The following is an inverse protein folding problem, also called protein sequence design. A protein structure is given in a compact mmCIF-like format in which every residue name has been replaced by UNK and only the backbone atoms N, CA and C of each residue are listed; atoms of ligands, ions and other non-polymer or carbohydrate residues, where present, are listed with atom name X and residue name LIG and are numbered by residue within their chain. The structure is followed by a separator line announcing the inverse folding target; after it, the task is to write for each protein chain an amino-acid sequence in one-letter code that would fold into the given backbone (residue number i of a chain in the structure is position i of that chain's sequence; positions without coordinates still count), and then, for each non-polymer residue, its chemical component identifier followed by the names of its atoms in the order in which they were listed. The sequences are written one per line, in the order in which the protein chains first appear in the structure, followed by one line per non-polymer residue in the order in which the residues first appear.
data_IF_020531761636
#
_entry.id   IF_020531761636
#
_cell.length_a   1.000
_cell.length_b   1.000
_cell.length_c   1.000
_cell.angle_alpha   90.00
_cell.angle_beta   90.00
_cell.angle_gamma   90.00
#
_symmetry.space_group_name_H-M   'P 1'
#
loop_
_entity.id
_entity.type
_entity.pdbx_description
1 polymer ?
#
# COMPACT_ATOMS: atom_id res chain seq x y z
N UNK A 1 10.03 4.51 -1.38
CA UNK A 1 11.06 4.64 -2.24
C UNK A 1 10.53 4.24 -3.24
N UNK A 2 10.25 4.87 -4.53
CA UNK A 2 10.36 3.95 -5.98
C UNK A 2 11.05 4.56 -7.04
N UNK A 3 11.58 3.34 -7.72
CA UNK A 3 12.53 3.60 -9.20
C UNK A 3 11.49 3.88 -10.04
N UNK A 4 11.55 4.70 -10.81
CA UNK A 4 11.15 5.27 -12.16
C UNK A 4 11.36 3.92 -13.34
N UNK A 5 10.41 3.93 -13.97
CA UNK A 5 10.21 2.71 -14.95
C UNK A 5 10.96 2.24 -15.84
N UNK A 6 12.01 4.09 -16.21
CA UNK A 6 13.32 4.08 -16.89
C UNK A 6 14.29 4.39 -15.85
N UNK A 7 14.34 3.84 -14.51
CA UNK A 7 15.39 4.41 -13.75
C UNK A 7 16.73 4.27 -14.72
N UNK A 8 16.77 3.15 -15.56
CA UNK A 8 18.49 3.25 -16.45
C UNK A 8 18.97 3.83 -17.01
N UNK A 9 17.82 4.64 -17.61
CA UNK A 9 18.15 6.10 -18.59
C UNK A 9 18.19 6.80 -17.98
N UNK A 10 16.93 7.54 -16.96
CA UNK A 10 16.38 8.43 -16.75
C UNK A 10 17.66 9.12 -15.24
N UNK A 11 17.80 7.51 -14.56
CA UNK A 11 18.10 7.62 -12.85
C UNK A 11 17.45 8.47 -11.89
N UNK A 12 15.98 8.42 -12.17
CA UNK A 12 14.90 9.12 -11.28
C UNK A 12 14.16 8.07 -10.54
N UNK A 13 14.39 8.43 -9.33
CA UNK A 13 13.37 7.79 -7.97
C UNK A 13 12.79 8.59 -6.95
N UNK A 14 11.80 8.07 -6.46
CA UNK A 14 10.74 8.98 -5.77
C UNK A 14 10.88 8.24 -4.47
N UNK A 15 10.95 9.06 -3.40
CA UNK A 15 10.49 9.20 -1.83
C UNK A 15 9.66 9.47 -1.29
N UNK A 16 9.00 9.17 -0.49
CA UNK A 16 7.38 9.54 0.64
C UNK A 16 8.34 9.79 1.71
N UNK A 17 8.38 10.75 2.44
CA UNK A 17 8.19 11.17 3.84
C UNK A 17 7.96 12.14 4.31
N UNK A 18 8.13 12.03 5.77
CA UNK A 18 7.34 12.82 6.69
C UNK A 18 8.46 14.66 7.10
N UNK A 19 8.17 15.33 6.60
CA UNK A 19 8.80 16.41 7.03
C UNK A 19 8.89 16.88 8.22
N UNK A 20 9.76 18.19 8.72
CA UNK A 20 9.88 18.25 9.84
C UNK A 20 8.99 18.94 10.40
N UNK A 21 7.88 19.41 9.56
CA UNK A 21 6.58 20.01 10.18
C UNK A 21 5.75 19.12 10.44
N UNK A 22 6.11 17.63 10.30
CA UNK A 22 4.77 16.50 10.15
C UNK A 22 4.21 16.52 8.64
N UNK A 23 4.38 17.36 7.93
CA UNK A 23 3.74 17.19 6.71
C UNK A 23 4.05 16.17 5.60
N UNK A 24 3.78 15.12 5.08
CA UNK A 24 3.97 14.14 3.82
C UNK A 24 4.73 15.18 2.66
N UNK A 25 5.73 14.29 2.10
CA UNK A 25 6.62 14.99 1.06
C UNK A 25 6.43 13.74 -0.15
N UNK A 26 5.92 13.92 -1.16
CA UNK A 26 6.82 12.64 -2.42
C UNK A 26 7.68 13.80 -3.44
N UNK A 27 8.61 13.48 -2.96
CA UNK A 27 9.72 13.92 -4.20
C UNK A 27 10.35 13.43 -4.76
N UNK A 28 11.21 13.81 -6.27
CA UNK A 28 11.58 13.12 -7.02
C UNK A 28 13.23 13.35 -7.01
N UNK A 29 14.21 12.50 -6.80
CA UNK A 29 15.72 12.55 -7.07
C UNK A 29 15.94 11.58 -8.13
N UNK A 30 17.68 12.12 -8.45
CA UNK A 30 18.33 11.42 -9.27
C UNK A 30 19.80 11.09 -9.00
N UNK A 31 19.79 9.76 -9.67
CA UNK A 31 21.04 8.99 -9.01
C UNK A 31 22.50 10.13 -9.09
N UNK A 32 23.37 10.01 -8.70
CA UNK A 32 24.89 11.15 -8.87
C UNK A 32 25.87 10.25 -9.86
N UNK A 33 26.62 10.74 -10.03
CA UNK A 33 27.54 9.93 -10.96
C UNK A 33 28.06 8.67 -10.32
N UNK A 34 27.99 8.46 -9.01
CA UNK A 34 28.23 7.05 -8.30
C UNK A 34 26.33 6.39 -8.21
N UNK A 35 26.98 5.26 -8.73
CA UNK A 35 25.41 4.49 -9.10
C UNK A 35 24.68 4.32 -7.49
N UNK A 36 25.22 4.30 -6.51
CA UNK A 36 24.80 3.86 -5.02
C UNK A 36 24.57 5.22 -4.04
N UNK A 37 24.71 6.51 -4.99
CA UNK A 37 24.55 7.84 -4.05
C UNK A 37 23.84 8.90 -4.96
N UNK A 38 22.61 8.98 -4.17
CA UNK A 38 21.43 10.08 -4.64
C UNK A 38 21.84 11.40 -4.75
N UNK A 39 22.10 12.31 -5.61
CA UNK A 39 22.53 13.80 -5.39
C UNK A 39 21.54 14.61 -4.69
N UNK A 40 21.62 15.39 -3.83
CA UNK A 40 21.15 15.52 -2.76
C UNK A 40 20.45 17.23 -2.88
N UNK A 41 20.86 17.69 -4.72
CA UNK A 41 20.76 18.92 -5.12
C UNK A 41 19.30 18.33 -6.27
N UNK A 42 19.20 17.32 -6.88
CA UNK A 42 18.20 16.86 -7.78
C UNK A 42 16.87 16.94 -7.04
N UNK A 43 17.05 17.06 -5.66
CA UNK A 43 15.37 17.02 -5.34
C UNK A 43 14.23 18.04 -5.35
N UNK A 44 13.23 17.39 -6.04
CA UNK A 44 11.86 17.84 -6.80
C UNK A 44 10.60 17.44 -5.73
N UNK A 45 9.91 18.42 -5.22
CA UNK A 45 8.78 18.54 -4.83
C UNK A 45 7.62 17.82 -5.69
N UNK A 46 6.88 16.56 -5.37
CA UNK A 46 6.02 16.47 -6.69
C UNK A 46 4.44 16.70 -6.34
N UNK A 47 4.57 16.04 -4.69
CA UNK A 47 3.43 16.35 -3.69
C UNK A 47 3.77 16.79 -2.32
N UNK A 48 3.08 17.89 -1.79
CA UNK A 48 2.98 18.39 -0.54
C UNK A 48 1.40 18.01 0.56
N UNK A 49 1.83 16.92 1.30
CA UNK A 49 0.08 17.06 1.65
C UNK A 49 0.22 16.96 3.18
N UNK A 50 -0.60 18.11 3.90
CA UNK A 50 -0.75 18.48 5.60
C UNK A 50 -1.22 16.98 6.41
N UNK A 51 -0.61 16.78 7.06
CA UNK A 51 -1.15 15.85 8.20
C UNK A 51 -1.85 16.52 9.54
N UNK A 52 -3.09 16.29 9.87
CA UNK A 52 -3.70 16.73 11.01
C UNK A 52 -2.63 16.17 12.10
N UNK A 53 -2.35 14.82 12.35
CA UNK A 53 -1.84 14.46 13.54
C UNK A 53 -0.63 13.49 12.88
N UNK A 54 0.43 13.01 13.91
CA UNK A 54 1.69 12.32 13.61
C UNK A 54 1.26 10.56 13.23
N UNK A 55 0.33 10.29 13.19
CA UNK A 55 0.06 8.87 12.64
C UNK A 55 -0.91 8.83 11.10
N UNK A 56 -0.71 7.62 10.89
CA UNK A 56 -1.65 7.20 9.30
C UNK A 56 -1.35 8.18 8.32
N UNK A 57 0.20 8.32 8.18
CA UNK A 57 0.76 9.09 6.97
C UNK A 57 0.91 8.07 5.54
N UNK A 58 0.26 7.05 6.16
CA UNK A 58 0.70 5.78 4.70
C UNK A 58 2.16 5.71 4.41
N UNK A 59 2.62 5.85 3.20
CA UNK A 59 3.89 6.31 2.98
C UNK A 59 4.40 5.14 1.74
N UNK A 60 3.96 4.18 1.39
CA UNK A 60 4.33 3.66 0.18
C UNK A 60 4.21 4.47 -0.98
N UNK A 61 5.41 4.61 -1.71
CA UNK A 61 5.19 4.63 -3.58
C UNK A 61 5.47 3.72 -4.27
N UNK A 62 4.63 3.51 -5.64
CA UNK A 62 4.97 2.54 -6.13
C UNK A 62 4.95 2.74 -7.83
N UNK A 63 5.10 2.57 -9.37
CA UNK A 63 5.00 2.82 -10.14
C UNK A 63 3.60 0.95 -10.99
N UNK A 64 2.64 1.80 -10.83
CA UNK A 64 1.32 0.94 -11.81
C UNK A 64 1.81 0.06 -12.83
N UNK A 65 0.96 -1.01 -13.23
CA UNK A 65 1.36 -1.54 -14.45
C UNK A 65 1.04 -0.66 -15.79
N UNK A 66 0.40 0.62 -15.30
CA UNK A 66 0.27 1.87 -16.31
C UNK A 66 1.29 2.73 -16.77
N UNK A 67 2.47 2.73 -15.73
CA UNK A 67 3.13 3.98 -15.80
C UNK A 67 3.03 4.63 -14.90
N UNK A 68 1.90 4.82 -13.99
CA UNK A 68 1.64 5.74 -13.18
C UNK A 68 2.29 5.68 -11.60
N UNK A 69 2.63 6.58 -11.17
CA UNK A 69 2.99 6.34 -9.57
C UNK A 69 1.95 6.71 -8.97
N UNK A 70 1.63 5.67 -8.16
CA UNK A 70 0.36 5.09 -7.28
C UNK A 70 1.18 5.76 -5.55
N UNK A 71 -0.03 6.00 -4.94
CA UNK A 71 0.52 6.48 -3.39
C UNK A 71 -0.79 6.46 -2.55
N UNK A 72 -0.29 5.48 -1.30
CA UNK A 72 -0.90 5.12 -0.52
C UNK A 72 -1.05 6.19 0.46
N UNK A 73 -2.03 6.98 0.68
CA UNK A 73 -2.24 8.12 2.12
C UNK A 73 -3.24 7.67 3.16
N UNK A 74 -3.31 7.38 4.31
CA UNK A 74 -3.77 7.52 5.31
C UNK A 74 -5.16 8.58 5.50
N UNK A 75 -5.95 8.54 6.88
CA UNK A 75 -7.01 9.86 7.14
C UNK A 75 -6.04 10.37 7.73
N UNK A 76 -4.95 10.84 7.79
CA UNK A 76 -4.41 11.73 8.51
C UNK A 76 -3.81 11.41 10.10
N UNK A 77 -4.71 10.77 10.84
CA UNK A 77 -4.66 10.30 11.82
C UNK A 77 -5.87 9.85 12.74
N UNK A 78 -5.41 10.12 14.39
CA UNK A 78 -6.66 10.12 15.13
C UNK A 78 -7.80 8.53 15.21
N UNK A 79 -8.07 8.30 15.80
CA UNK A 79 -8.96 7.22 16.02
C UNK A 79 -10.65 7.96 15.28
N UNK A 80 -10.94 6.77 14.74
CA UNK A 80 -12.32 7.13 13.71
C UNK A 80 -12.28 7.74 13.02
N UNK A 81 -11.21 8.55 12.48
CA UNK A 81 -11.45 9.87 11.03
C UNK A 81 -12.27 10.93 11.33
N UNK A 82 -11.58 11.74 12.29
CA UNK A 82 -12.27 13.04 12.94
C UNK A 82 -12.68 13.93 12.10
N UNK A 83 -11.72 13.79 10.98
CA UNK A 83 -12.30 14.84 9.47
C UNK A 83 -12.94 14.35 8.19
N UNK A 84 -12.99 13.07 8.64
CA UNK A 84 -13.81 12.49 7.78
C UNK A 84 -13.13 12.39 5.86
N UNK A 85 -12.17 12.08 6.09
CA UNK A 85 -11.09 11.98 5.03
C UNK A 85 -10.85 10.82 4.18
N UNK A 86 -11.51 10.15 5.19
CA UNK A 86 -11.79 8.51 4.25
C UNK A 86 -12.95 8.88 2.97
N UNK A 87 -14.06 9.10 3.27
CA UNK A 87 -15.13 9.37 2.38
C UNK A 87 -14.90 10.52 2.05
N UNK A 88 -14.90 11.85 2.41
CA UNK A 88 -14.27 13.50 1.33
C UNK A 88 -13.49 12.83 0.29
N UNK A 89 -13.72 13.07 -0.61
CA UNK A 89 -12.99 12.63 -2.26
C UNK A 89 -12.06 14.28 -2.62
N UNK A 90 -12.48 15.38 -1.52
CA UNK A 90 -12.23 16.97 -2.25
C UNK A 90 -10.47 16.92 -1.28
N UNK A 91 -10.41 15.83 -0.48
CA UNK A 91 -9.07 15.49 0.30
C UNK A 91 -7.63 14.57 -0.39
N UNK A 92 -6.85 14.72 -0.04
CA UNK A 92 -5.84 13.86 -0.46
C UNK A 92 -5.10 12.63 0.23
N UNK A 93 -5.77 12.55 1.88
CA UNK A 93 -6.02 11.75 3.15
C UNK A 93 -7.05 10.44 2.72
N UNK A 94 -6.63 9.77 3.04
CA UNK A 94 -7.73 8.53 3.26
C UNK A 94 -8.24 7.80 2.05
N UNK A 95 -7.30 7.87 0.62
CA UNK A 95 -6.88 7.94 -0.66
C UNK A 95 -6.04 6.74 -0.85
N UNK A 96 -6.01 6.02 -2.08
CA UNK A 96 -4.94 5.87 -2.96
C UNK A 96 -4.97 6.78 -3.93
N UNK A 97 -3.75 8.06 -4.26
CA UNK A 97 -3.26 8.44 -5.28
C UNK A 97 -2.86 7.73 -6.69
N UNK A 98 -2.91 8.62 -7.72
CA UNK A 98 -2.68 8.26 -9.13
C UNK A 98 -2.11 9.46 -10.20
N UNK A 99 -0.95 9.41 -9.90
CA UNK A 99 -0.45 10.60 -11.38
C UNK A 99 0.89 10.37 -11.98
N UNK A 100 0.72 11.09 -13.20
CA UNK A 100 1.86 10.86 -14.31
C UNK A 100 3.08 11.66 -14.03
N UNK A 101 4.03 10.99 -13.38
CA UNK A 101 5.28 12.25 -13.53
C UNK A 101 6.33 12.46 -14.59
N UNK A 102 5.78 11.52 -15.83
CA UNK A 102 6.28 11.69 -17.56
C UNK A 102 5.82 12.86 -18.23
N UNK A 103 4.75 13.67 -17.52
CA UNK A 103 4.18 14.26 -18.15
C UNK A 103 4.80 15.61 -17.95
N UNK A 104 4.15 16.90 -17.94
CA UNK A 104 4.71 18.32 -17.71
C UNK A 104 5.03 18.01 -15.93
N UNK A 105 5.93 19.05 -15.83
CA UNK A 105 6.41 18.76 -14.39
C UNK A 105 5.36 19.83 -13.53
N UNK A 106 4.83 19.59 -12.31
CA UNK A 106 5.77 18.31 -11.45
C UNK A 106 5.03 17.01 -11.68
N UNK A 107 4.29 16.68 -11.76
CA UNK A 107 3.05 15.57 -12.69
C UNK A 107 2.12 16.23 -13.69
N UNK A 108 1.27 15.63 -14.26
CA UNK A 108 -0.22 15.92 -15.16
C UNK A 108 -1.00 14.88 -14.53
N UNK A 109 -2.05 15.17 -14.39
CA UNK A 109 -3.17 13.92 -14.25
C UNK A 109 -3.65 12.99 -15.12
N UNK A 110 -3.51 11.93 -15.21
CA UNK A 110 -4.29 10.79 -15.58
C UNK A 110 -5.58 10.62 -16.12
N UNK A 111 -5.81 10.89 -17.55
CA UNK A 111 -7.31 11.00 -17.80
C UNK A 111 -8.32 9.92 -17.21
N UNK A 112 -7.87 8.79 -17.15
CA UNK A 112 -8.47 7.54 -16.04
C UNK A 112 -8.72 7.73 -14.97
N UNK A 113 -8.28 8.79 -14.10
CA UNK A 113 -8.88 9.13 -12.69
C UNK A 113 -10.31 9.57 -12.94
N UNK A 114 -10.92 8.55 -11.61
CA UNK A 114 -12.38 9.29 -11.57
C UNK A 114 -12.76 10.72 -11.49
N UNK A 115 -11.62 11.60 -10.58
CA UNK A 115 -12.00 13.38 -10.58
C UNK A 115 -11.31 13.80 -11.38
N UNK A 116 -10.60 13.58 -12.76
CA UNK A 116 -9.54 14.02 -13.78
C UNK A 116 -10.07 15.73 -13.91
N UNK A 117 -11.08 15.68 -14.24
CA UNK A 117 -11.40 17.14 -14.58
C UNK A 117 -11.56 17.78 -13.39
N UNK A 118 -11.40 17.47 -12.13
CA UNK A 118 -11.29 18.42 -10.70
C UNK A 118 -12.51 18.93 -10.39
N UNK A 119 -13.78 17.33 -10.99
CA UNK A 119 -15.23 18.06 -10.50
C UNK A 119 -15.06 17.11 -9.86
N UNK A 120 -16.08 17.19 -8.42
CA UNK A 120 -16.57 15.95 -7.06
C UNK A 120 -14.95 15.41 -6.66
N UNK A 121 -14.08 15.57 -6.69
CA UNK A 121 -13.31 15.97 -6.15
C UNK A 121 -11.83 15.92 -6.44
N UNK A 122 -10.47 15.72 -5.68
CA UNK A 122 -8.91 16.05 -6.36
C UNK A 122 -8.82 15.10 -7.23
N UNK A 123 -8.36 16.00 -8.16
CA UNK A 123 -7.57 14.90 -9.74
C UNK A 123 -6.90 14.20 -9.27
N UNK A 124 -5.58 13.63 -8.61
CA UNK A 124 -5.25 12.42 -8.01
C UNK A 124 -5.47 12.00 -7.54
N UNK A 125 -6.87 11.64 -7.06
CA UNK A 125 -7.55 10.60 -6.27
C UNK A 125 -8.30 9.52 -7.10
N UNK A 126 -7.48 7.96 -7.08
CA UNK A 126 -7.54 7.20 -7.70
C UNK A 126 -8.95 5.93 -6.86
N UNK A 127 -9.24 6.13 -5.51
CA UNK A 127 -9.76 5.97 -4.91
C UNK A 127 -9.99 6.19 -3.23
N UNK A 128 -11.15 5.91 -2.81
CA UNK A 128 -11.71 6.36 -1.62
C UNK A 128 -11.73 5.26 -0.29
N UNK A 129 -12.25 5.91 0.80
CA UNK A 129 -12.53 4.69 2.12
C UNK A 129 -11.02 4.00 2.61
N UNK A 130 -9.98 4.91 2.53
CA UNK A 130 -8.75 4.20 3.02
C UNK A 130 -8.37 4.43 4.37
N UNK A 131 -8.23 3.93 5.18
CA UNK A 131 -7.52 4.64 6.71
C UNK A 131 -6.11 4.85 6.51
N UNK A 132 -4.90 3.53 6.82
CA UNK A 132 -4.10 3.98 6.53
C UNK A 132 -3.03 3.06 5.47
N UNK A 133 -3.20 2.88 4.60
CA UNK A 133 -3.15 1.66 3.10
C UNK A 133 -1.52 1.68 3.13
N UNK A 134 -1.11 1.00 3.97
CA UNK A 134 0.47 0.72 4.77
C UNK A 134 1.55 0.34 3.79
N UNK A 135 0.87 -1.07 3.15
CA UNK A 135 1.73 -1.36 2.09
C UNK A 135 1.08 -2.09 0.75
N UNK A 136 1.11 -1.83 -0.29
CA UNK A 136 0.37 -1.94 -1.24
C UNK A 136 1.13 -2.93 -2.59
N UNK A 137 0.87 -3.57 -3.90
CA UNK A 137 1.65 -4.47 -4.21
C UNK A 137 0.81 -4.15 -5.80
N UNK A 138 1.19 -4.47 -7.05
CA UNK A 138 0.83 -4.74 -8.37
C UNK A 138 1.12 -6.49 -8.41
N UNK A 139 0.28 -7.58 -8.62
CA UNK A 139 0.31 -8.68 -9.37
C UNK A 139 0.40 -8.20 -11.07
N UNK A 140 1.33 -7.89 -11.30
CA UNK A 140 1.39 -8.04 -13.18
C UNK A 140 0.91 -8.88 -13.96
N UNK A 141 1.20 -10.00 -13.39
CA UNK A 141 0.94 -11.39 -14.01
C UNK A 141 -1.14 -11.53 -13.54
N UNK A 142 -1.64 -11.48 -12.70
CA UNK A 142 -2.31 -11.97 -12.58
C UNK A 142 -3.76 -10.47 -12.96
N UNK A 143 -2.70 -9.21 -13.41
CA UNK A 143 -4.27 -7.90 -13.11
C UNK A 143 -4.26 -7.65 -11.94
N UNK A 144 -3.87 -7.87 -10.63
CA UNK A 144 -4.34 -7.57 -9.55
C UNK A 144 -3.79 -6.15 -8.65
N UNK A 145 -4.55 -5.54 -7.98
CA UNK A 145 -3.78 -4.75 -7.01
C UNK A 145 -4.22 -4.72 -5.61
N UNK A 146 -3.13 -5.41 -4.82
CA UNK A 146 -3.36 -5.79 -3.47
C UNK A 146 -3.00 -4.76 -2.43
N UNK A 147 -4.02 -4.24 -1.38
CA UNK A 147 -3.98 -3.32 -0.76
C UNK A 147 -4.03 -3.91 1.01
N UNK A 148 -3.05 -3.49 1.86
CA UNK A 148 -3.21 -4.04 3.25
C UNK A 148 -3.82 -2.31 3.85
N UNK A 149 -4.10 -2.27 4.08
CA UNK A 149 -4.86 -1.29 5.15
C UNK A 149 -4.94 -1.52 6.56
N UNK A 150 -4.31 -0.83 7.22
CA UNK A 150 -4.22 -1.15 8.38
C UNK A 150 -5.38 -0.52 9.64
N UNK A 151 -6.32 -1.26 10.37
CA UNK A 151 -7.67 -1.02 10.93
C UNK A 151 -7.42 -0.21 12.08
N UNK A 152 -8.62 0.15 12.73
CA UNK A 152 -9.04 0.92 13.94
C UNK A 152 -8.79 0.29 15.47
N UNK A 153 -9.35 -1.00 15.64
CA UNK A 153 -9.48 -1.30 16.88
C UNK A 153 -9.95 -3.29 16.82
N UNK A 154 -10.50 -3.33 15.72
CA UNK A 154 -10.89 -5.03 16.34
C UNK A 154 -10.13 -5.75 14.76
N UNK A 155 -10.48 -5.17 13.09
CA UNK A 155 -9.89 -5.72 12.11
C UNK A 155 -8.94 -4.91 11.20
N UNK A 156 -7.88 -5.96 10.98
CA UNK A 156 -7.34 -5.55 9.75
C UNK A 156 -7.50 -5.69 8.58
N UNK A 157 -7.29 -5.48 7.67
CA UNK A 157 -7.75 -5.54 6.06
C UNK A 157 -7.26 -6.04 5.36
N UNK A 158 -7.15 -6.34 3.91
CA UNK A 158 -6.26 -6.74 2.67
C UNK A 158 -7.46 -6.68 1.67
N UNK A 159 -7.51 -5.54 0.56
CA UNK A 159 -8.08 -5.30 -0.23
C UNK A 159 -7.57 -5.49 -1.33
N UNK A 160 -8.78 -6.34 -2.33
CA UNK A 160 -7.87 -6.87 -3.69
C UNK A 160 -9.01 -6.69 -4.73
N UNK A 161 -8.29 -5.89 -6.06
CA UNK A 161 -9.26 -5.71 -7.28
C UNK A 161 -8.38 -5.86 -8.12
N UNK A 162 -8.72 -5.76 -9.45
CA UNK A 162 -8.42 -5.75 -10.66
C UNK A 162 -7.79 -3.86 -10.46
N UNK A 163 -6.19 -3.82 -11.20
CA UNK A 163 -5.72 -3.36 -11.14
C UNK A 163 -6.05 -1.92 -11.55
N UNK A 164 -6.84 -2.01 -12.79
CA UNK A 164 -7.33 -1.05 -13.66
C UNK A 164 -8.32 -0.61 -12.86
N UNK A 165 -9.07 -0.66 -12.00
CA UNK A 165 -10.83 -0.11 -11.32
C UNK A 165 -10.22 0.57 -10.75
N UNK A 166 -10.47 2.21 -11.27
CA UNK A 166 -10.89 3.27 -10.97
C UNK A 166 -12.15 3.72 -9.87
N UNK A 167 -11.93 4.43 -8.91
CA UNK A 167 -12.59 5.22 -8.25
C UNK A 167 -13.45 4.17 -7.04
N UNK A 168 -13.05 3.19 -6.59
CA UNK A 168 -13.35 2.25 -5.75
C UNK A 168 -13.52 2.57 -4.34
N UNK A 169 -14.46 2.65 -4.09
CA UNK A 169 -14.42 3.28 -2.00
C UNK A 169 -14.64 2.14 -1.21
N UNK A 170 -13.29 1.94 -0.53
CA UNK A 170 -13.03 0.71 0.20
C UNK A 170 -13.79 0.91 1.92
N UNK A 171 -14.44 1.80 1.90
CA UNK A 171 -15.61 2.33 3.23
C UNK A 171 -14.99 2.79 4.17
N UNK A 172 -13.52 3.05 4.36
CA UNK A 172 -13.61 3.88 6.08
C UNK A 172 -13.99 5.33 6.20
N UNK A 173 -14.49 5.90 7.17
CA UNK A 173 -14.75 5.12 8.50
C UNK A 173 -16.27 4.65 8.66
N UNK A 174 -16.77 4.22 7.63
CA UNK A 174 -18.10 3.49 7.64
C UNK A 174 -17.77 2.25 7.87
N UNK A 175 -16.83 1.61 7.52
CA UNK A 175 -16.61 0.04 7.66
C UNK A 175 -15.11 -0.28 8.60
N UNK A 176 -15.35 -1.48 9.07
CA UNK A 176 -14.09 -1.60 9.86
C UNK A 176 -13.88 -3.13 9.17
N UNK A 177 -13.26 -3.63 8.10
CA UNK A 177 -13.51 -4.98 7.55
C UNK A 177 -14.36 -4.96 7.17
N UNK A 178 -15.27 -6.17 7.03
CA UNK A 178 -16.66 -6.37 6.54
C UNK A 178 -17.97 -6.35 7.67
N UNK A 179 -17.54 -5.37 9.06
CA UNK A 179 -18.41 -5.26 9.98
C UNK A 179 -18.32 -3.74 10.24
N UNK A 180 -19.49 -3.09 10.25
CA UNK A 180 -19.82 -1.38 10.55
C UNK A 180 -18.86 -0.63 11.41
N UNK A 181 -18.43 0.06 11.15
CA UNK A 181 -17.58 0.71 12.15
C UNK A 181 -18.09 1.54 13.87
N UNK A 182 -17.34 1.90 14.47
CA UNK A 182 -17.98 1.80 15.74
C UNK A 182 -18.87 0.54 16.88
N UNK A 183 -20.20 1.71 17.48
CA UNK A 183 -20.86 0.60 18.15
C UNK A 183 -21.89 0.31 16.95
N UNK A 184 -22.40 0.58 15.65
CA UNK A 184 -23.40 0.69 14.45
C UNK A 184 -23.59 -0.84 14.57
N UNK A 185 -24.87 -1.18 14.79
CA UNK A 185 -25.31 -2.74 14.28
C UNK A 185 -25.40 -2.67 12.67
N UNK A 186 -25.76 -1.32 12.31
CA UNK A 186 -26.44 -1.42 10.48
C UNK A 186 -25.30 -0.38 10.11
N UNK A 187 -25.04 -0.13 8.89
CA UNK A 187 -24.46 0.70 8.42
C UNK A 187 -24.79 0.92 6.77
N UNK A 188 -24.67 1.87 5.73
CA UNK A 188 -24.92 1.72 4.99
C UNK A 188 -23.64 1.49 3.69
N UNK A 189 -23.53 -0.03 2.96
CA UNK A 189 -22.99 -0.47 2.39
C UNK A 189 -22.96 -0.55 1.12
N UNK A 190 -23.61 0.71 0.35
CA UNK A 190 -24.15 0.68 -1.18
C UNK A 190 -22.72 1.36 -1.40
N UNK A 191 -22.30 0.73 -2.56
CA UNK A 191 -21.42 1.40 -3.80
C UNK A 191 -19.67 0.94 -2.85
N UNK A 192 -20.10 0.17 -1.77
CA UNK A 192 -18.72 0.15 -0.99
C UNK A 192 -17.91 -1.71 -1.74
N UNK A 193 -16.86 -1.65 -2.15
CA UNK A 193 -15.91 -2.64 -1.76
C UNK A 193 -15.20 -2.90 -0.36
N UNK A 194 -16.29 -4.28 0.08
CA UNK A 194 -15.24 -4.81 1.15
C UNK A 194 -14.09 -5.43 0.60
N UNK A 195 -13.27 -5.88 1.97
CA UNK A 195 -11.90 -6.52 1.52
C UNK A 195 -12.05 -8.01 1.48
N UNK A 196 -11.52 -8.20 0.27
CA UNK A 196 -11.29 -9.65 0.43
C UNK A 196 -10.81 -10.92 1.64
N UNK A 197 -9.78 -10.10 2.18
CA UNK A 197 -9.15 -10.96 3.70
C UNK A 197 -9.32 -10.05 4.42
N UNK A 198 -9.51 -10.39 5.79
CA UNK A 198 -9.84 -9.57 6.95
C UNK A 198 -9.02 -10.44 8.23
N UNK A 199 -8.73 -10.28 9.15
CA UNK A 199 -8.13 -11.19 10.64
C UNK A 199 -8.19 -9.96 11.93
N UNK A 200 -8.66 -10.39 12.74
CA UNK A 200 -8.73 -9.80 14.19
C UNK A 200 -7.49 -9.57 14.63
N UNK A 201 -7.74 -8.77 16.18
CA UNK A 201 -5.95 -8.69 16.60
C UNK A 201 -5.93 -10.02 17.43
N UNK A 202 -6.47 -11.09 17.06
CA UNK A 202 -6.24 -11.83 17.79
C UNK A 202 -4.63 -12.45 17.72
N UNK A 203 -4.11 -13.09 18.54
CA UNK A 203 -2.92 -13.89 18.09
C UNK A 203 -1.84 -12.57 18.66
N UNK A 204 -1.91 -11.62 19.04
CA UNK A 204 -1.53 -10.58 19.33
C UNK A 204 -1.03 -9.74 17.93
N UNK A 205 -1.97 -9.89 17.38
CA UNK A 205 -1.84 -8.59 16.09
C UNK A 205 -2.62 -7.38 16.00
N UNK A 206 -2.34 -6.50 15.57
CA UNK A 206 -2.62 -5.15 15.86
C UNK A 206 -2.13 -4.08 14.33
N UNK A 207 -1.79 -4.52 13.14
CA UNK A 207 -1.34 -3.73 12.03
C UNK A 207 -1.00 -4.51 11.33
N UNK A 208 -1.68 -4.59 9.89
CA UNK A 208 -1.29 -5.49 9.01
C UNK A 208 -0.17 -4.66 8.40
N UNK A 209 0.99 -5.78 7.90
CA UNK A 209 1.97 -5.62 6.73
C UNK A 209 1.89 -5.83 5.37
N UNK A 210 1.26 -5.57 4.33
CA UNK A 210 1.26 -6.32 3.57
C UNK A 210 2.37 -6.22 2.63
N UNK A 211 2.62 -7.71 1.78
CA UNK A 211 3.86 -8.02 0.93
C UNK A 211 2.99 -8.04 -0.11
N UNK A 212 3.98 -8.81 -0.88
CA UNK A 212 3.64 -9.39 -2.57
C UNK A 212 3.17 -10.65 -2.68
N UNK A 213 2.54 -11.09 -4.30
CA UNK A 213 2.50 -12.44 -4.38
C UNK A 213 3.49 -12.77 -4.87
N UNK A 214 3.98 -14.11 -4.76
CA UNK A 214 5.27 -14.70 -5.06
C UNK A 214 5.46 -15.34 -6.27
N UNK A 215 6.47 -14.64 -7.36
CA UNK A 215 6.68 -14.86 -8.86
C UNK A 215 8.14 -15.58 -8.94
N UNK A 216 9.11 -15.49 -8.17
CA UNK A 216 10.34 -15.88 -8.13
C UNK A 216 10.38 -17.54 -8.40
N UNK A 217 11.45 -17.80 -8.61
CA UNK A 217 11.07 -19.17 -9.48
C UNK A 217 11.78 -20.01 -8.15
N UNK A 218 12.27 -19.53 -7.17
CA UNK A 218 13.35 -20.56 -6.26
C UNK A 218 12.65 -21.52 -5.17
N UNK A 219 11.23 -20.90 -5.19
CA UNK A 219 10.40 -21.82 -4.21
C UNK A 219 9.00 -22.14 -4.75
N UNK A 220 9.02 -23.04 -5.82
CA UNK A 220 7.94 -23.31 -7.08
C UNK A 220 6.52 -23.54 -6.09
N UNK A 221 6.64 -24.33 -4.89
CA UNK A 221 5.39 -24.82 -3.77
C UNK A 221 4.75 -23.37 -3.38
N UNK A 222 5.24 -21.97 -3.77
CA UNK A 222 4.35 -20.70 -3.34
C UNK A 222 4.42 -20.06 -4.27
N UNK A 223 4.38 -20.45 -5.40
CA UNK A 223 3.91 -19.60 -6.79
C UNK A 223 2.45 -19.16 -6.77
N UNK A 224 2.39 -17.36 -6.84
CA UNK A 224 1.13 -17.51 -6.34
C UNK A 224 0.41 -16.68 -5.54
N UNK A 225 1.25 -16.88 -4.48
CA UNK A 225 0.53 -17.10 -2.92
C UNK A 225 1.15 -15.10 -2.63
N UNK A 226 -0.42 -14.43 -2.17
CA UNK A 226 -0.31 -13.11 -1.78
C UNK A 226 0.49 -13.88 -0.22
N UNK A 227 1.73 -12.87 0.12
CA UNK A 227 2.19 -12.86 1.49
C UNK A 227 2.11 -11.57 2.35
N UNK A 228 1.71 -11.87 3.74
CA UNK A 228 1.08 -10.83 4.36
C UNK A 228 1.76 -11.17 5.97
N UNK A 229 1.94 -9.80 7.02
CA UNK A 229 2.45 -9.95 7.95
C UNK A 229 1.59 -9.36 8.65
N UNK A 230 1.42 -9.19 10.18
CA UNK A 230 1.02 -8.28 11.31
C UNK A 230 2.86 -7.65 11.58
N UNK A 231 2.39 -6.24 11.97
CA UNK A 231 4.02 -5.30 12.48
C UNK A 231 3.76 -6.04 14.36
N UNK A 232 3.06 -5.96 15.14
CA UNK A 232 2.93 -6.74 16.51
C UNK A 232 3.08 -7.82 16.56
N UNK A 233 2.91 -9.05 15.83
CA UNK A 233 2.57 -10.03 16.01
C UNK A 233 4.01 -11.15 15.36
N UNK A 234 4.50 -10.64 14.27
CA UNK A 234 5.54 -10.69 13.66
C UNK A 234 5.44 -12.29 12.96
N UNK A 235 4.18 -12.85 12.51
CA UNK A 235 4.00 -14.07 11.69
C UNK A 235 4.11 -13.96 10.41
N UNK A 236 4.13 -14.93 9.59
CA UNK A 236 3.71 -15.12 8.48
C UNK A 236 2.77 -15.49 7.66
N UNK A 237 2.00 -15.39 7.10
CA UNK A 237 0.37 -15.85 6.48
C UNK A 237 0.61 -15.87 4.70
N UNK A 238 -0.01 -15.89 4.35
CA UNK A 238 0.15 -16.08 3.00
C UNK A 238 -2.08 -16.50 2.29
N UNK A 239 -2.16 -16.04 1.64
CA UNK A 239 -3.27 -16.61 0.74
C UNK A 239 -3.61 -16.80 -0.91
N UNK A 240 -4.00 -17.80 -1.80
CA UNK A 240 -3.84 -17.00 -3.01
C UNK A 240 -5.71 -16.61 -3.52
N UNK A 241 -5.20 -16.08 -4.59
CA UNK A 241 -6.50 -15.32 -4.96
C UNK A 241 -7.18 -16.52 -6.32
N UNK A 242 -8.10 -17.29 -6.25
CA UNK A 242 -8.92 -18.52 -7.00
C UNK A 242 -10.16 -17.80 -6.84
N UNK A 243 -10.49 -17.66 -8.23
CA UNK A 243 -12.07 -16.66 -8.90
C UNK A 243 -12.61 -15.92 -7.70
N UNK A 244 -11.58 -15.02 -7.72
CA UNK A 244 -12.00 -13.85 -7.11
C UNK A 244 -12.44 -13.72 -5.71
N UNK A 245 -11.90 -14.98 -5.08
CA UNK A 245 -11.88 -15.39 -3.46
C UNK A 245 -10.89 -15.82 -2.97
N UNK A 246 -10.21 -15.34 -1.69
CA UNK A 246 -8.85 -15.50 -0.76
C UNK A 246 -8.78 -17.36 -0.46
N UNK A 247 -8.37 -17.92 -1.05
CA UNK A 247 -8.34 -19.71 -0.65
C UNK A 247 -6.80 -19.46 -0.64
N UNK A 248 -6.61 -20.89 -0.15
CA UNK A 248 -4.84 -21.96 -0.05
C UNK A 248 -4.29 -21.07 1.49
N UNK A 249 -5.32 -20.49 2.27
CA UNK A 249 -4.46 -19.68 3.52
C UNK A 249 -3.53 -20.92 3.80
N UNK A 250 -2.80 -20.16 4.16
CA UNK A 250 -1.31 -20.78 4.76
C UNK A 250 -0.55 -20.19 5.78
N UNK A 251 -0.39 -20.74 7.37
CA UNK A 251 0.50 -20.06 8.37
C UNK A 251 2.02 -20.54 8.00
N UNK A 252 3.11 -20.18 7.87
CA UNK A 252 4.43 -20.38 7.71
C UNK A 252 5.01 -19.99 9.11
N UNK A 253 5.99 -21.30 9.17
CA UNK A 253 6.54 -21.61 10.77
C UNK A 253 7.77 -20.92 9.85
N UNK A 254 7.96 -19.72 10.99
CA UNK A 254 8.77 -18.92 10.93
C UNK A 254 8.99 -18.69 12.43
N UNK A 255 10.49 -18.45 12.84
CA UNK A 255 11.08 -17.81 14.43
C UNK A 255 11.71 -16.70 13.90
N UNK A 256 11.39 -15.76 14.79
CA UNK A 256 12.63 -14.75 15.53
C UNK A 256 12.52 -13.58 14.12
N UNK A 257 11.26 -12.97 13.23
CA UNK A 257 11.02 -12.06 12.41
C UNK A 257 11.23 -10.72 13.29
N UNK A 258 10.19 -10.96 14.36
CA UNK A 258 10.05 -9.48 15.02
C UNK A 258 9.24 -8.67 14.08
N UNK A 259 9.30 -7.45 14.43
CA UNK A 259 7.94 -6.58 13.73
C UNK A 259 8.17 -6.55 12.84
N UNK A 260 7.46 -6.97 11.87
CA UNK A 260 7.53 -6.71 10.08
C UNK A 260 6.92 -5.53 9.94
N UNK A 261 8.28 -4.68 9.41
CA UNK A 261 7.67 -3.43 9.10
C UNK A 261 7.53 -3.20 7.39
N UNK A 262 8.01 -4.14 6.49
CA UNK A 262 7.54 -4.08 4.99
C UNK A 262 8.17 -5.47 4.59
N UNK A 263 8.20 -5.45 3.43
CA UNK A 263 8.24 -6.57 2.68
C UNK A 263 9.60 -5.59 1.30
N UNK A 264 10.09 -6.96 0.92
CA UNK A 264 11.10 -6.75 -0.52
C UNK A 264 10.74 -7.51 -1.26
N UNK A 265 11.10 -7.01 -2.81
CA UNK A 265 10.79 -8.20 -4.15
C UNK A 265 12.29 -7.69 -4.74
N UNK A 266 12.90 -8.68 -4.91
CA UNK A 266 13.67 -8.42 -6.15
C UNK A 266 13.31 -8.58 -7.77
N UNK A 267 14.62 -8.08 -8.33
CA UNK A 267 14.72 -8.03 -10.17
C UNK A 267 14.18 -9.87 -10.67
N UNK A 268 14.16 -10.71 -9.48
CA UNK A 268 13.65 -12.22 -10.31
C UNK A 268 12.42 -12.70 -9.49
N UNK A 269 11.36 -11.61 -8.70
CA UNK A 269 10.86 -12.13 -7.94
C UNK A 269 11.10 -12.63 -6.60
N UNK A 270 11.89 -13.14 -5.97
CA UNK A 270 12.22 -13.47 -4.89
C UNK A 270 11.60 -12.58 -3.93
N UNK A 271 10.91 -13.18 -2.94
CA UNK A 271 10.80 -12.12 -1.42
C UNK A 271 11.41 -11.84 -0.32
N UNK A 272 11.58 -10.48 0.31
CA UNK A 272 12.29 -10.73 1.37
C UNK A 272 11.08 -10.39 2.72
N UNK A 273 11.62 -10.14 3.40
CA UNK A 273 10.80 -9.56 5.18
C UNK A 273 12.06 -8.48 5.61
N UNK A 274 11.23 -7.49 6.35
CA UNK A 274 11.90 -6.19 6.81
C UNK A 274 11.39 -6.20 8.00
N UNK A 275 12.03 -6.47 8.85
CA UNK A 275 11.99 -6.29 11.24
C UNK A 275 12.18 -4.56 10.92
N UNK A 276 11.80 -4.18 11.79
CA UNK A 276 12.08 -2.96 12.37
C UNK A 276 13.72 -2.90 13.41
N UNK A 277 13.76 -4.20 13.39
CA UNK A 277 14.67 -4.66 14.47
C UNK A 277 16.07 -4.68 13.43
N UNK A 278 16.00 -3.90 12.25
CA UNK A 278 17.14 -4.04 11.77
C UNK A 278 18.05 -5.36 10.30
N UNK A 279 16.47 -6.39 10.41
CA UNK A 279 16.86 -7.54 9.79
C UNK A 279 16.23 -6.95 8.07
N UNK A 280 16.86 -7.56 7.55
CA UNK A 280 16.22 -8.74 6.08
C UNK A 280 16.21 -10.10 5.89
N UNK A 281 15.62 -10.63 5.88
CA UNK A 281 15.22 -11.94 5.96
C UNK A 281 14.68 -12.39 4.32
N UNK A 282 15.32 -13.42 3.90
CA UNK A 282 14.94 -13.65 2.20
C UNK A 282 13.95 -14.86 2.48
N UNK A 283 13.15 -14.86 1.38
CA UNK A 283 12.26 -16.27 1.43
C UNK A 283 13.42 -17.60 1.49
N UNK A 284 13.33 -18.62 1.25
CA UNK A 284 14.22 -19.86 1.50
C UNK A 284 13.22 -21.38 1.86
N UNK A 285 13.01 -21.99 0.73
CA UNK A 285 12.70 -23.51 1.28
C UNK A 285 13.55 -24.39 2.51
N UNK A 286 13.21 -24.77 2.76
CA UNK A 286 14.08 -25.99 4.32
C UNK A 286 14.12 -26.94 2.96
N UNK A 287 14.98 -27.64 2.80
CA UNK A 287 15.18 -29.18 2.47
C UNK A 287 14.55 -29.96 3.56
N UNK A 288 13.62 -30.49 3.45
CA UNK A 288 12.87 -31.66 4.10
C UNK A 288 11.42 -31.72 4.87
N UNK A 289 10.93 -30.80 4.82
CA UNK A 289 10.00 -30.86 4.75
C UNK A 289 8.55 -30.45 3.66
#
# INVERSE_FOLDING_TARGET
VAFHPQYRSNGYFFVNFTDLNGDTRVERFTVSSNPDVADPRSARLILRIDQPYSNHNGGLVMFGPDGMLYIGMGDGGSGGDPHEHGQNPQTLLGKMLRINVTGREPYTIPAGNPFANGSGGRPEVWATGMRNPWRFSFDRAAGLLFIADVGQNKLEEINVVPANRAGVNYGWNVMEGRSCYGFLSRCNRQGLQLPLHQYDHSDGACSVTGGYVYRGRRIPAIAGHYFYSDYCAGWLRSFRVVNGVASDHRQWLVAGIGNVASFGEDSAGELYVVSQGGRVHRFASVEGQ
#
